data_IF_821472341928
#
_entry.id   IF_821472341928
#
_cell.length_a   1.000
_cell.length_b   1.000
_cell.length_c   1.000
_cell.angle_alpha   90.00
_cell.angle_beta   90.00
_cell.angle_gamma   90.00
#
_symmetry.space_group_name_H-M   'P 1'
#
loop_
_entity.id
_entity.type
_entity.pdbx_description
1 polymer ?
#
# COMPACT_ATOMS: atom_id res chain seq x y z
N UNK A 1 -18.59 -22.56 -54.56
CA UNK A 1 -20.18 -22.36 -54.15
C UNK A 1 -19.86 -22.85 -52.65
N UNK A 2 -19.63 -21.86 -52.04
CA UNK A 2 -20.51 -21.47 -50.56
C UNK A 2 -21.45 -22.79 -49.83
N UNK A 3 -21.31 -22.45 -48.57
CA UNK A 3 -21.57 -21.70 -47.23
C UNK A 3 -20.79 -21.71 -46.39
N UNK A 4 -20.43 -20.33 -45.54
CA UNK A 4 -20.16 -20.29 -43.99
C UNK A 4 -21.33 -19.99 -43.62
N UNK A 5 -22.23 -21.04 -42.63
CA UNK A 5 -22.73 -20.46 -42.20
C UNK A 5 -23.00 -19.48 -40.79
N UNK A 6 -23.47 -18.18 -41.07
CA UNK A 6 -23.14 -16.84 -40.39
C UNK A 6 -24.35 -17.13 -38.98
N UNK A 7 -24.57 -17.78 -37.75
CA UNK A 7 -24.99 -17.36 -36.77
C UNK A 7 -24.38 -16.11 -36.37
N UNK A 8 -25.98 -14.89 -35.76
CA UNK A 8 -26.47 -13.91 -35.81
C UNK A 8 -26.84 -14.59 -34.50
N UNK A 9 -25.38 -14.35 -33.04
CA UNK A 9 -26.23 -14.03 -31.97
C UNK A 9 -26.21 -12.76 -31.53
N UNK A 10 -27.07 -12.17 -31.45
CA UNK A 10 -27.74 -11.10 -30.60
C UNK A 10 -26.58 -10.16 -29.55
N UNK A 11 -26.14 -9.48 -30.04
CA UNK A 11 -25.31 -8.28 -28.52
C UNK A 11 -26.19 -8.44 -27.84
N UNK A 12 -25.72 -9.09 -26.50
CA UNK A 12 -26.79 -8.99 -25.21
C UNK A 12 -25.82 -8.09 -24.36
N UNK A 13 -26.16 -7.15 -24.42
CA UNK A 13 -25.70 -5.99 -23.11
C UNK A 13 -24.33 -6.51 -22.52
N UNK A 14 -22.81 -5.51 -22.36
CA UNK A 14 -21.92 -5.27 -21.53
C UNK A 14 -22.78 -5.74 -20.50
N UNK A 15 -22.08 -6.57 -20.08
CA UNK A 15 -21.87 -6.51 -18.04
C UNK A 15 -21.20 -5.33 -17.76
N UNK A 16 -21.73 -4.63 -16.77
CA UNK A 16 -20.53 -3.51 -16.69
C UNK A 16 -19.70 -4.34 -15.51
N UNK A 17 -18.11 -3.59 -15.50
CA UNK A 17 -16.90 -4.21 -14.83
C UNK A 17 -17.56 -3.78 -13.63
N UNK A 18 -18.02 -4.77 -12.71
CA UNK A 18 -18.57 -4.43 -11.51
C UNK A 18 -17.25 -3.96 -10.66
N UNK A 19 -17.15 -2.99 -10.31
CA UNK A 19 -16.39 -1.55 -9.61
C UNK A 19 -16.84 -2.28 -8.26
N UNK A 20 -15.91 -2.73 -8.09
CA UNK A 20 -16.59 -3.74 -6.30
C UNK A 20 -16.38 -2.09 -5.20
N UNK A 21 -17.45 -1.66 -4.93
CA UNK A 21 -17.60 -0.67 -4.55
C UNK A 21 -17.05 -1.18 -2.63
N UNK A 22 -15.88 -0.97 -2.99
CA UNK A 22 -15.37 -1.33 -1.18
C UNK A 22 -16.02 -0.34 -0.71
N UNK A 23 -16.49 -0.70 0.94
CA UNK A 23 -17.14 -0.14 1.54
C UNK A 23 -15.84 0.84 2.64
N UNK A 24 -16.39 2.04 2.73
CA UNK A 24 -15.60 3.49 3.34
C UNK A 24 -14.78 2.28 4.73
N UNK A 25 -15.36 1.87 5.48
CA UNK A 25 -14.37 1.11 6.34
C UNK A 25 -13.32 0.20 5.89
N UNK A 26 -13.54 -0.95 4.72
CA UNK A 26 -13.35 -1.73 4.53
C UNK A 26 -11.93 -1.12 4.25
N UNK A 27 -11.42 0.21 3.36
CA UNK A 27 -10.64 0.80 2.64
C UNK A 27 -9.84 1.29 4.01
N UNK A 28 -10.68 1.49 4.83
CA UNK A 28 -9.80 2.32 6.32
C UNK A 28 -9.14 0.93 7.05
N UNK A 29 -9.59 -0.37 7.44
CA UNK A 29 -9.07 -1.39 8.10
C UNK A 29 -7.47 -1.73 6.75
N UNK A 30 -7.85 -1.87 5.55
CA UNK A 30 -6.86 -2.16 4.31
C UNK A 30 -5.69 -1.12 4.92
N UNK A 31 -5.70 0.15 5.02
CA UNK A 31 -5.12 1.33 4.94
C UNK A 31 -3.99 0.77 6.50
N UNK A 32 -5.06 0.47 7.17
CA UNK A 32 -4.15 0.19 9.04
C UNK A 32 -3.28 -0.50 8.45
N UNK A 33 -4.22 -1.88 8.20
CA UNK A 33 -3.06 -3.59 7.98
C UNK A 33 -1.67 -2.80 6.80
N UNK A 34 -1.95 -2.29 6.16
CA UNK A 34 -0.70 -1.71 5.09
C UNK A 34 0.00 -0.57 6.18
N UNK A 35 -0.18 -0.03 6.79
CA UNK A 35 0.49 1.06 7.62
C UNK A 35 1.31 0.22 9.07
N UNK A 36 0.38 -1.14 9.74
CA UNK A 36 0.81 -1.68 10.56
C UNK A 36 2.10 -2.38 9.91
N UNK A 37 2.19 -3.24 8.45
CA UNK A 37 3.08 -3.57 8.09
C UNK A 37 4.14 -3.13 8.06
N UNK A 38 3.93 -1.72 7.47
CA UNK A 38 5.01 -1.14 7.18
C UNK A 38 6.16 -0.60 8.21
N UNK A 39 5.44 -0.02 9.22
CA UNK A 39 5.82 -0.17 10.58
C UNK A 39 6.50 -1.31 10.89
N UNK A 40 6.18 -2.47 10.81
CA UNK A 40 6.67 -3.67 11.64
C UNK A 40 8.11 -4.51 11.13
N UNK A 41 7.92 -3.65 9.69
CA UNK A 41 8.96 -4.20 8.84
C UNK A 41 10.08 -3.57 8.20
N UNK A 42 9.87 -2.22 8.14
CA UNK A 42 10.12 -1.53 7.33
C UNK A 42 10.72 0.72 8.18
N UNK A 43 10.34 0.36 9.21
CA UNK A 43 10.73 1.30 10.24
C UNK A 43 12.20 1.52 10.30
N UNK A 44 13.33 1.13 10.17
CA UNK A 44 14.40 1.68 9.44
C UNK A 44 14.83 2.13 8.38
N UNK A 45 14.20 1.81 7.63
CA UNK A 45 14.45 2.72 6.27
C UNK A 45 13.36 3.40 6.45
N UNK A 46 11.84 3.69 7.25
CA UNK A 46 11.26 4.87 7.32
C UNK A 46 12.10 5.95 8.27
N UNK A 47 12.56 5.35 9.10
CA UNK A 47 13.95 6.42 9.82
C UNK A 47 14.77 6.90 9.00
N UNK A 48 15.81 6.54 8.31
CA UNK A 48 16.62 6.49 7.47
C UNK A 48 15.78 7.87 6.60
N UNK A 49 15.14 7.32 5.95
CA UNK A 49 14.46 8.58 5.46
C UNK A 49 14.17 10.45 5.84
N UNK A 50 13.96 9.78 7.25
CA UNK A 50 13.72 11.37 8.01
C UNK A 50 14.54 11.83 8.40
N UNK A 51 16.01 10.74 8.52
CA UNK A 51 17.28 11.98 8.97
C UNK A 51 18.08 12.15 7.42
N UNK A 52 17.51 11.88 6.40
CA UNK A 52 18.15 12.82 5.25
C UNK A 52 18.48 14.29 5.58
N UNK A 53 18.97 14.88 5.26
CA UNK A 53 19.30 16.46 4.91
C UNK A 53 18.62 17.15 3.74
N UNK A 54 18.28 16.24 2.41
CA UNK A 54 17.69 16.88 1.63
C UNK A 54 16.06 16.84 1.37
N UNK A 55 15.03 17.28 2.10
CA UNK A 55 13.59 17.31 2.10
C UNK A 55 13.21 17.31 0.29
N UNK A 56 13.59 17.24 -0.91
CA UNK A 56 13.10 17.18 -2.18
C UNK A 56 14.06 15.65 -2.63
N UNK A 57 14.65 14.79 -1.86
CA UNK A 57 14.81 13.72 -2.58
C UNK A 57 13.40 12.77 -2.29
N UNK A 58 13.33 12.35 -3.53
CA UNK A 58 12.78 10.90 -3.59
C UNK A 58 13.26 9.85 -2.98
N UNK A 59 12.60 9.24 -2.03
CA UNK A 59 12.81 8.33 -1.00
C UNK A 59 11.85 6.75 -1.56
N UNK A 60 12.53 5.71 -2.75
CA UNK A 60 11.63 5.03 -3.02
C UNK A 60 11.44 3.70 -1.65
N UNK A 61 10.51 3.10 -1.27
CA UNK A 61 10.83 2.08 -0.48
C UNK A 61 10.46 0.44 -1.22
N UNK A 62 11.48 0.08 -1.07
CA UNK A 62 11.18 -0.89 -1.82
C UNK A 62 10.79 -2.08 -1.05
N UNK A 63 9.85 -2.50 -1.05
CA UNK A 63 8.89 -3.70 -0.26
C UNK A 63 9.21 -5.20 -0.90
N UNK A 64 9.23 -6.13 -0.16
CA UNK A 64 9.55 -7.53 -0.09
C UNK A 64 7.54 -8.12 -0.67
N UNK A 65 7.71 -8.77 -1.48
CA UNK A 65 6.09 -9.12 -1.50
C UNK A 65 6.06 -10.25 -0.97
N UNK A 66 6.85 -11.20 -0.76
CA UNK A 66 7.23 -12.22 0.15
C UNK A 66 7.49 -11.79 1.07
N UNK A 67 7.29 -10.92 2.11
CA UNK A 67 7.27 -10.56 3.49
C UNK A 67 5.98 -10.11 3.76
N UNK A 68 5.25 -9.60 2.42
CA UNK A 68 3.97 -9.22 2.58
C UNK A 68 2.83 -10.73 2.52
N UNK A 69 3.30 -11.39 1.87
CA UNK A 69 2.21 -12.58 1.58
C UNK A 69 2.19 -13.11 2.85
N UNK A 70 3.59 -13.12 3.54
CA UNK A 70 3.94 -14.54 4.76
C UNK A 70 2.92 -13.75 6.06
N UNK A 71 3.10 -12.03 6.36
CA UNK A 71 2.15 -11.18 7.16
C UNK A 71 1.11 -11.24 6.75
N UNK A 72 0.36 -10.96 5.39
CA UNK A 72 -0.99 -10.59 5.56
C UNK A 72 -0.73 -11.16 3.90
N UNK A 73 -1.62 -12.47 4.17
CA UNK A 73 -1.44 -13.07 3.21
C UNK A 73 -3.06 -12.78 1.86
N UNK A 74 -4.16 -12.07 2.78
CA UNK A 74 -5.12 -11.74 2.08
C UNK A 74 -4.55 -10.19 1.57
N UNK A 75 -3.95 -8.94 2.23
CA UNK A 75 -3.60 -7.98 1.62
C UNK A 75 -2.49 -7.92 0.54
N UNK A 76 -1.57 -9.64 0.57
CA UNK A 76 -1.09 -9.38 -0.60
C UNK A 76 -1.55 -10.41 -2.21
N UNK A 77 -2.75 -10.72 -1.43
CA UNK A 77 -4.22 -11.27 -2.59
C UNK A 77 -4.21 -10.40 -3.62
N UNK A 78 -5.34 -8.97 -2.55
CA UNK A 78 -5.52 -7.74 -3.04
C UNK A 78 -4.28 -6.99 -3.78
N UNK A 79 -2.97 -6.95 -3.64
CA UNK A 79 -2.08 -6.41 -4.16
C UNK A 79 -2.04 -7.20 -5.78
N UNK A 80 -2.10 -8.23 -5.95
CA UNK A 80 -1.68 -9.37 -6.80
C UNK A 80 -2.57 -9.14 -7.63
N UNK A 81 -3.55 -9.01 -7.39
CA UNK A 81 -4.82 -9.17 -8.02
C UNK A 81 -5.26 -7.57 -8.91
N UNK A 82 -5.25 -6.70 -7.87
CA UNK A 82 -5.46 -5.26 -8.99
C UNK A 82 -4.17 -4.17 -8.23
N UNK A 83 -3.08 -4.49 -8.80
CA UNK A 83 -1.84 -3.45 -8.16
C UNK A 83 -1.80 -2.26 -8.47
N UNK A 84 -2.63 -1.49 -9.45
CA UNK A 84 -2.65 0.12 -9.65
C UNK A 84 -3.41 0.56 -8.30
N UNK A 85 -4.55 -0.10 -8.05
CA UNK A 85 -5.05 0.74 -7.05
C UNK A 85 -4.79 0.11 -5.43
N UNK A 86 -3.67 -1.25 -5.19
CA UNK A 86 -3.58 -0.81 -4.04
C UNK A 86 -2.09 -0.77 -3.18
N UNK A 87 -0.85 -0.46 -4.38
CA UNK A 87 0.20 0.22 -4.61
C UNK A 87 -0.22 1.80 -4.15
N UNK A 88 -1.21 2.44 -5.02
CA UNK A 88 -1.03 3.79 -4.14
C UNK A 88 -1.64 3.92 -3.10
N UNK A 89 -2.06 2.95 -2.54
CA UNK A 89 -3.05 2.92 -1.01
C UNK A 89 -2.11 2.77 -0.20
N UNK A 90 -0.74 1.89 -0.37
CA UNK A 90 0.74 1.84 -0.07
C UNK A 90 1.30 3.07 0.17
N UNK A 91 1.45 3.89 -1.07
CA UNK A 91 1.95 5.42 -0.91
C UNK A 91 0.97 6.16 -0.09
N UNK A 92 -0.20 5.81 0.11
CA UNK A 92 -0.72 6.66 1.39
C UNK A 92 -0.41 5.65 2.38
N UNK A 93 -0.30 5.19 2.76
CA UNK A 93 0.04 4.04 4.03
C UNK A 93 1.46 4.41 4.49
N UNK A 94 2.56 4.48 3.47
CA UNK A 94 3.67 4.62 4.00
C UNK A 94 4.01 6.69 4.51
N UNK A 95 3.44 7.32 3.78
CA UNK A 95 3.22 8.65 4.49
C UNK A 95 2.89 8.49 5.98
N UNK A 96 1.96 7.57 6.45
CA UNK A 96 1.68 7.29 7.68
C UNK A 96 2.30 6.78 8.82
N UNK A 97 2.59 5.73 7.89
CA UNK A 97 3.69 4.82 8.35
C UNK A 97 5.32 5.43 8.99
N UNK A 98 5.56 6.56 8.18
CA UNK A 98 6.77 7.60 8.42
C UNK A 98 6.52 8.65 9.25
N UNK A 99 5.33 9.19 9.55
CA UNK A 99 4.46 9.55 10.96
C UNK A 99 4.78 8.96 11.93
N UNK A 100 4.53 7.53 12.13
CA UNK A 100 4.49 6.83 13.36
C UNK A 100 5.97 6.55 13.66
N UNK A 101 6.86 6.05 12.75
CA UNK A 101 8.33 6.07 12.75
C UNK A 101 8.80 7.54 13.60
N UNK A 102 8.68 8.74 12.84
CA UNK A 102 9.16 9.86 13.43
C UNK A 102 8.35 10.55 14.86
N UNK A 103 7.19 9.68 15.29
CA UNK A 103 6.93 10.16 16.86
C UNK A 103 7.58 9.23 17.61
N UNK A 104 7.57 7.43 17.18
CA UNK A 104 8.67 6.79 17.72
C UNK A 104 10.46 7.37 18.17
N UNK A 105 10.51 8.09 17.08
CA UNK A 105 12.39 8.67 17.80
C UNK A 105 12.06 9.72 18.48
N UNK A 106 10.96 10.76 18.01
CA UNK A 106 10.97 11.41 19.36
C UNK A 106 10.64 11.24 20.97
N UNK A 107 10.17 10.63 20.77
CA UNK A 107 9.70 9.69 22.14
C UNK A 107 10.61 9.16 22.24
N UNK A 108 11.97 8.73 21.77
CA UNK A 108 12.94 7.74 22.08
C UNK A 108 13.92 9.19 22.75
N UNK A 109 14.36 10.13 21.84
CA UNK A 109 15.22 11.23 22.55
C UNK A 109 14.58 11.95 23.42
N UNK A 110 13.41 11.73 23.67
CA UNK A 110 12.77 12.70 25.21
C UNK A 110 13.08 11.65 26.47
N UNK A 111 13.13 10.31 26.06
CA UNK A 111 12.95 9.30 27.19
C UNK A 111 14.73 9.39 27.71
N UNK A 112 15.42 9.65 26.95
CA UNK A 112 17.01 9.85 26.91
C UNK A 112 17.61 10.77 27.22
N UNK A 113 16.93 11.76 27.25
CA UNK A 113 17.57 13.25 28.06
C UNK A 113 18.31 13.77 27.24
N UNK A 114 18.37 13.41 25.82
CA UNK A 114 19.47 14.32 25.20
C UNK A 114 19.16 15.73 25.55
N UNK A 115 19.54 16.17 25.77
CA UNK A 115 19.64 18.23 26.29
C UNK A 115 20.30 18.40 25.56
N UNK A 116 20.19 19.05 24.43
CA UNK A 116 20.43 19.47 22.70
C UNK A 116 21.51 20.73 23.75
N UNK A 117 22.41 20.51 23.80
CA UNK A 117 24.00 21.17 23.76
C UNK A 117 24.28 22.44 22.97
#
# INVERSE_FOLDING_TARGET
LVSIQKTHLLISRAKPLTRTMESPTQTAEQRESMTEFLVKHYSDQLRDISLSSDPKLHYPLFLEFAELADDNPYLARLVFSNPEQYLRRFDESALLAHKIALEHMKKFEDKIGIEKR
#
